data_IF_937762275457
#
_entry.id   IF_937762275457
#
_cell.length_a   1.000
_cell.length_b   1.000
_cell.length_c   1.000
_cell.angle_alpha   90.00
_cell.angle_beta   90.00
_cell.angle_gamma   90.00
#
_symmetry.space_group_name_H-M   'P 1'
#
loop_
_entity.id
_entity.type
_entity.pdbx_description
1 polymer ?
#
# COMPACT_ATOMS: atom_id res chain seq x y z
N UNK A 1 11.54 -35.85 -2.82
CA UNK A 1 10.95 -35.85 -1.39
C UNK A 1 12.16 -34.45 -1.41
N UNK A 2 11.39 -33.37 -1.83
CA UNK A 2 12.20 -31.59 -1.41
C UNK A 2 12.31 -31.42 0.12
N UNK A 3 13.31 -31.61 1.17
CA UNK A 3 13.06 -30.81 2.01
C UNK A 3 12.84 -29.34 2.08
N UNK A 4 11.77 -28.65 2.42
CA UNK A 4 11.90 -27.46 2.28
C UNK A 4 12.42 -27.02 3.34
N UNK A 5 13.48 -25.84 2.69
CA UNK A 5 14.65 -25.59 3.72
C UNK A 5 13.66 -24.58 4.88
N UNK A 6 13.89 -24.99 5.79
CA UNK A 6 13.13 -24.21 7.00
C UNK A 6 13.27 -22.12 6.90
N UNK A 7 12.48 -21.48 7.65
CA UNK A 7 12.42 -20.46 7.68
C UNK A 7 13.61 -19.29 8.24
N UNK A 8 14.31 -18.68 7.97
CA UNK A 8 15.52 -17.73 8.82
C UNK A 8 14.94 -17.42 10.16
N UNK A 9 15.36 -16.44 10.77
CA UNK A 9 15.31 -15.31 11.57
C UNK A 9 14.33 -14.54 11.42
N UNK A 10 13.08 -14.25 12.02
CA UNK A 10 12.16 -12.92 11.36
C UNK A 10 11.79 -12.47 12.63
N UNK A 11 11.36 -11.16 12.58
CA UNK A 11 10.59 -10.87 13.78
C UNK A 11 9.03 -10.92 13.26
N UNK A 12 7.75 -10.46 14.33
CA UNK A 12 6.86 -10.70 14.38
C UNK A 12 6.06 -9.54 14.94
N UNK A 13 5.40 -8.66 14.19
CA UNK A 13 4.95 -7.33 14.79
C UNK A 13 3.85 -7.38 15.15
N UNK A 14 2.64 -7.38 15.87
CA UNK A 14 1.35 -7.39 16.32
C UNK A 14 0.81 -6.09 16.66
N UNK A 15 -0.05 -6.05 16.25
CA UNK A 15 -0.86 -4.93 16.59
C UNK A 15 -2.96 -4.51 16.61
N UNK A 16 -3.17 -4.55 17.58
CA UNK A 16 -4.42 -4.67 17.99
C UNK A 16 -5.03 -2.80 17.42
N UNK A 17 -6.09 -2.28 16.58
CA UNK A 17 -6.50 -1.54 17.07
C UNK A 17 -7.63 -0.72 17.97
N UNK A 18 -7.29 0.06 18.61
CA UNK A 18 -8.48 0.69 19.76
C UNK A 18 -9.39 0.88 19.20
N UNK A 19 -10.57 0.50 20.25
CA UNK A 19 -12.20 0.84 19.57
C UNK A 19 -12.02 2.15 19.67
N UNK A 20 -12.37 2.69 18.18
CA UNK A 20 -12.85 4.20 17.87
C UNK A 20 -14.69 4.01 17.89
N UNK A 21 -15.26 5.22 18.19
CA UNK A 21 -16.50 5.26 18.48
C UNK A 21 -17.42 4.90 17.51
N UNK A 22 -17.37 4.14 16.28
CA UNK A 22 -18.14 3.74 15.89
C UNK A 22 -17.68 2.26 15.40
N UNK A 23 -16.56 1.92 15.19
CA UNK A 23 -15.57 0.72 14.75
C UNK A 23 -14.44 -0.10 15.41
N UNK A 24 -15.05 -1.35 15.50
CA UNK A 24 -13.95 -2.25 16.36
C UNK A 24 -13.02 -3.19 15.28
N UNK A 25 -11.89 -2.93 15.05
CA UNK A 25 -11.56 -3.95 13.74
C UNK A 25 -11.57 -5.89 14.56
N UNK A 26 -12.17 -6.51 13.79
CA UNK A 26 -12.27 -7.81 14.43
C UNK A 26 -11.30 -8.33 14.69
N UNK A 27 -10.19 -8.60 13.63
CA UNK A 27 -9.01 -8.76 14.09
C UNK A 27 -8.13 -8.01 13.95
N UNK A 28 -6.58 -8.74 14.88
CA UNK A 28 -5.38 -8.07 14.67
C UNK A 28 -4.50 -7.84 13.67
N UNK A 29 -3.84 -7.34 13.27
CA UNK A 29 -2.42 -7.35 12.52
C UNK A 29 -1.46 -8.49 13.15
N UNK A 30 -0.96 -9.32 12.68
CA UNK A 30 0.46 -10.00 12.83
C UNK A 30 0.73 -9.83 11.46
N UNK A 31 2.28 -9.27 11.65
CA UNK A 31 3.07 -8.65 10.47
C UNK A 31 4.40 -9.62 10.39
N UNK A 32 4.80 -10.70 9.62
CA UNK A 32 6.16 -10.70 9.29
C UNK A 32 7.09 -9.90 8.83
N UNK A 33 7.83 -9.43 9.74
CA UNK A 33 8.97 -8.86 9.29
C UNK A 33 10.65 -9.18 9.18
N UNK A 34 11.03 -8.13 8.53
CA UNK A 34 13.07 -8.00 8.59
C UNK A 34 13.33 -7.14 9.58
N UNK A 35 12.10 -6.25 9.58
CA UNK A 35 12.23 -4.82 10.36
C UNK A 35 12.43 -4.95 12.23
N UNK A 36 13.78 -4.33 12.35
CA UNK A 36 13.77 -4.56 14.26
C UNK A 36 13.30 -3.65 14.73
N UNK A 37 12.32 -2.82 14.33
CA UNK A 37 11.15 -1.56 15.20
C UNK A 37 10.00 -1.69 14.99
N UNK A 38 9.03 -2.23 15.63
CA UNK A 38 7.37 -2.28 15.95
C UNK A 38 7.32 -1.12 14.86
N UNK A 39 7.29 0.33 15.95
CA UNK A 39 6.83 1.17 14.57
C UNK A 39 6.93 1.43 13.18
N UNK A 40 8.59 1.05 13.04
CA UNK A 40 8.54 0.85 11.71
C UNK A 40 7.24 -0.13 10.60
N UNK A 41 7.87 -1.18 11.78
CA UNK A 41 6.82 -2.37 10.68
C UNK A 41 5.68 -2.06 10.72
N UNK A 42 4.83 -1.31 11.26
CA UNK A 42 3.44 -0.99 11.50
C UNK A 42 3.19 -0.02 10.63
N UNK A 43 4.26 0.97 10.33
CA UNK A 43 4.37 2.30 9.43
C UNK A 43 4.34 1.49 8.19
N UNK A 44 5.27 0.99 7.68
CA UNK A 44 5.29 0.38 6.00
C UNK A 44 3.90 -0.69 5.98
N UNK A 45 3.85 -1.44 6.89
CA UNK A 45 2.59 -1.88 6.84
C UNK A 45 1.02 -1.24 6.11
N UNK A 46 1.16 -0.41 6.62
CA UNK A 46 -0.01 0.55 6.69
C UNK A 46 0.19 1.48 4.98
N UNK A 47 1.33 1.50 5.12
CA UNK A 47 1.35 2.30 3.35
C UNK A 47 0.96 1.19 2.56
N UNK A 48 0.47 -0.40 2.43
CA UNK A 48 -0.07 -1.15 1.48
C UNK A 48 -1.06 -0.45 0.65
N UNK A 49 -2.14 -0.21 1.74
CA UNK A 49 -3.37 0.72 0.89
C UNK A 49 -3.18 2.06 0.19
N UNK A 50 -1.81 2.55 -0.29
CA UNK A 50 -2.36 3.45 -1.15
C UNK A 50 -2.54 2.96 -2.66
N UNK A 51 -1.90 1.79 -2.58
CA UNK A 51 -2.16 0.92 -4.18
C UNK A 51 -3.83 0.60 -4.23
N UNK A 52 -4.75 0.88 -3.24
CA UNK A 52 -5.87 0.72 -3.41
C UNK A 52 -6.58 2.39 -3.87
N UNK A 53 -5.86 3.10 -3.15
CA UNK A 53 -5.95 4.97 -3.68
C UNK A 53 -5.66 5.21 -4.68
N UNK A 54 -4.38 4.32 -5.43
CA UNK A 54 -4.18 4.56 -6.55
C UNK A 54 -5.09 4.29 -7.78
N UNK A 55 -5.56 2.75 -7.51
CA UNK A 55 -6.38 2.16 -8.26
C UNK A 55 -7.60 2.90 -8.57
N UNK A 56 -8.22 3.41 -7.49
CA UNK A 56 -9.05 4.27 -7.09
C UNK A 56 -9.13 5.61 -8.21
N UNK A 57 -7.81 6.02 -7.64
CA UNK A 57 -7.71 7.22 -8.80
C UNK A 57 -8.03 6.88 -10.30
N UNK A 58 -7.39 6.12 -10.76
CA UNK A 58 -7.37 5.51 -11.98
C UNK A 58 -8.31 5.28 -12.56
N UNK A 59 -9.49 4.81 -11.68
CA UNK A 59 -11.29 4.31 -11.74
C UNK A 59 -12.00 5.64 -11.96
N UNK A 60 -12.83 5.78 -11.19
CA UNK A 60 -13.83 6.92 -11.02
C UNK A 60 -13.54 7.91 -10.09
N UNK A 61 -12.34 7.47 -9.49
CA UNK A 61 -11.63 8.54 -8.35
C UNK A 61 -11.02 10.07 -8.64
N UNK A 62 -10.29 9.83 -9.73
CA UNK A 62 -9.94 11.12 -10.32
C UNK A 62 -9.72 11.36 -11.73
N UNK A 63 -8.91 10.35 -12.19
CA UNK A 63 -8.21 10.51 -13.08
C UNK A 63 -9.19 9.57 -14.71
N UNK A 64 -10.03 8.41 -14.38
CA UNK A 64 -10.72 8.12 -15.46
C UNK A 64 -10.71 8.17 -16.48
N UNK A 65 -9.03 7.14 -16.25
CA UNK A 65 -8.84 6.81 -17.82
C UNK A 65 -9.69 5.53 -18.82
N UNK A 66 -10.93 5.20 -18.02
CA UNK A 66 -11.72 4.49 -19.14
C UNK A 66 -12.30 5.44 -19.63
N UNK A 67 -12.52 6.74 -19.36
CA UNK A 67 -13.59 7.71 -19.97
C UNK A 67 -12.63 8.80 -21.07
N UNK A 68 -11.37 8.62 -20.65
CA UNK A 68 -10.60 9.50 -21.40
C UNK A 68 -10.42 8.63 -22.83
N UNK A 69 -10.63 7.60 -23.26
CA UNK A 69 -10.52 6.66 -24.24
C UNK A 69 -9.10 7.21 -25.11
N UNK A 70 -8.12 7.30 -24.11
CA UNK A 70 -6.79 7.60 -24.76
C UNK A 70 -5.91 5.66 -25.07
N UNK A 71 -5.14 5.86 -26.08
CA UNK A 71 -4.79 4.87 -26.69
C UNK A 71 -3.36 5.20 -27.31
N UNK A 72 -2.27 4.07 -27.50
CA UNK A 72 -1.08 4.35 -28.10
C UNK A 72 -0.15 5.19 -26.73
N UNK A 73 0.54 5.97 -27.98
CA UNK A 73 1.60 7.08 -26.99
C UNK A 73 1.30 8.02 -26.54
N UNK A 74 -0.67 7.99 -26.36
CA UNK A 74 -1.19 8.98 -25.17
C UNK A 74 -1.31 8.54 -23.95
N UNK A 75 -1.93 7.24 -24.21
CA UNK A 75 -2.27 6.44 -23.32
C UNK A 75 -0.80 6.18 -21.90
N UNK A 76 0.38 5.94 -22.85
CA UNK A 76 1.66 5.54 -22.34
C UNK A 76 2.21 6.62 -21.50
N UNK A 77 2.02 8.08 -22.12
CA UNK A 77 1.93 8.98 -21.46
C UNK A 77 1.47 9.50 -20.43
N UNK A 78 0.44 9.31 -19.85
CA UNK A 78 -0.73 9.31 -19.17
C UNK A 78 -0.25 8.75 -18.35
N UNK A 79 -0.02 7.23 -18.19
CA UNK A 79 0.64 6.57 -17.27
C UNK A 79 1.70 6.54 -16.58
N UNK A 80 2.47 6.80 -17.47
CA UNK A 80 4.01 7.33 -16.86
C UNK A 80 3.80 8.97 -15.91
N UNK A 81 2.95 10.05 -16.39
CA UNK A 81 2.55 10.91 -15.64
C UNK A 81 2.18 10.50 -14.29
N UNK A 82 1.13 9.60 -14.45
CA UNK A 82 0.69 8.98 -13.02
C UNK A 82 1.27 8.12 -12.33
N UNK A 83 2.22 7.64 -12.96
CA UNK A 83 3.34 6.99 -12.30
C UNK A 83 4.47 8.01 -11.42
N UNK A 84 4.80 8.62 -11.60
CA UNK A 84 5.39 9.86 -11.39
C UNK A 84 5.04 10.44 -9.87
N UNK A 85 3.38 11.13 -10.64
CA UNK A 85 3.06 11.83 -9.66
C UNK A 85 2.61 10.87 -8.07
N UNK A 86 2.79 9.65 -8.45
CA UNK A 86 2.14 8.47 -7.49
C UNK A 86 3.31 8.36 -6.48
N UNK A 87 4.40 8.27 -7.02
CA UNK A 87 5.86 8.31 -6.82
C UNK A 87 6.44 9.15 -5.79
N UNK A 88 5.79 10.38 -6.15
CA UNK A 88 6.17 11.68 -5.29
C UNK A 88 5.18 11.86 -4.50
N UNK A 89 3.71 11.39 -4.52
CA UNK A 89 3.26 11.32 -2.82
C UNK A 89 3.63 10.05 -2.15
N UNK A 90 4.28 9.16 -2.28
CA UNK A 90 4.54 8.56 -1.74
C UNK A 90 6.07 8.73 -1.01
N UNK A 91 7.14 9.22 -1.62
CA UNK A 91 8.37 9.44 -1.27
C UNK A 91 8.06 11.09 -0.34
N UNK A 92 7.19 11.94 -0.42
CA UNK A 92 7.24 12.95 -0.05
C UNK A 92 6.42 12.40 1.12
N UNK A 93 6.85 13.02 2.45
CA UNK A 93 5.59 12.56 3.88
C UNK A 93 4.59 13.65 4.07
N UNK A 94 3.52 13.20 3.41
CA UNK A 94 2.13 14.48 3.53
C UNK A 94 1.87 14.07 5.05
N UNK A 95 2.61 14.98 6.26
CA UNK A 95 1.57 14.96 7.57
C UNK A 95 0.72 15.53 7.19
N UNK A 96 -0.21 13.94 7.89
CA UNK A 96 -1.71 14.28 7.94
C UNK A 96 -1.82 13.70 9.33
#
# INVERSE_FOLDING_TARGET
>A
MTKAQGFGVFNVAAKWQRKTRCKQSEEAWFILTSLGELDAAIKSYRQRFRIEEMFRDLKSGGYQLERTQLSGERLEAMIMVIAMACTSATLIPVQR
#
